data_IF_946159717727
#
_entry.id   IF_946159717727
#
_cell.length_a   1.000
_cell.length_b   1.000
_cell.length_c   1.000
_cell.angle_alpha   90.00
_cell.angle_beta   90.00
_cell.angle_gamma   90.00
#
_symmetry.space_group_name_H-M   'P 1'
#
loop_
_entity.id
_entity.type
_entity.pdbx_description
1 polymer ?
#
# COMPACT_ATOMS: atom_id res chain seq x y z
N UNK A 1 27.95 13.07 -44.50
CA UNK A 1 26.82 13.31 -43.33
C UNK A 1 27.40 13.25 -41.98
N UNK A 2 26.72 13.77 -40.96
CA UNK A 2 27.45 14.09 -39.53
C UNK A 2 26.59 12.70 -39.07
N UNK A 3 27.41 11.76 -38.28
CA UNK A 3 26.40 10.75 -37.63
C UNK A 3 26.63 11.27 -36.29
N UNK A 4 25.68 10.92 -36.04
CA UNK A 4 25.99 10.67 -33.97
C UNK A 4 26.58 9.54 -33.27
N UNK A 5 27.49 9.55 -32.41
CA UNK A 5 28.44 9.02 -32.02
C UNK A 5 27.20 8.27 -30.60
N UNK A 6 27.51 6.66 -30.85
CA UNK A 6 26.43 6.05 -30.40
C UNK A 6 27.28 5.27 -28.81
N UNK A 7 28.54 5.98 -28.97
CA UNK A 7 28.93 5.60 -27.42
C UNK A 7 28.53 6.34 -26.03
N UNK A 8 28.03 5.63 -25.00
CA UNK A 8 27.23 6.38 -23.72
C UNK A 8 28.18 7.40 -22.96
N UNK A 9 27.29 8.35 -22.87
CA UNK A 9 28.28 9.71 -22.49
C UNK A 9 28.71 10.63 -23.56
N UNK A 10 29.22 10.38 -24.61
CA UNK A 10 29.32 11.17 -25.58
C UNK A 10 28.91 11.88 -26.25
N UNK A 11 27.63 11.30 -27.19
CA UNK A 11 26.32 12.12 -27.98
C UNK A 11 26.94 13.13 -29.15
N UNK A 12 28.32 13.64 -28.85
CA UNK A 12 28.65 14.17 -30.06
C UNK A 12 28.42 13.62 -31.49
N UNK A 13 27.87 14.93 -32.68
CA UNK A 13 27.79 14.31 -33.86
C UNK A 13 29.37 14.82 -34.48
N UNK A 14 29.78 13.44 -34.91
CA UNK A 14 30.95 13.30 -35.59
C UNK A 14 30.88 13.16 -37.51
N UNK A 15 31.69 13.67 -37.95
CA UNK A 15 31.83 13.65 -39.87
C UNK A 15 33.15 12.97 -39.96
N UNK A 16 34.08 12.85 -39.01
CA UNK A 16 35.30 11.58 -38.83
C UNK A 16 35.23 10.94 -38.15
N UNK A 17 35.86 9.57 -38.34
CA UNK A 17 35.74 8.16 -36.89
C UNK A 17 37.09 8.68 -36.41
N UNK A 18 38.02 9.42 -37.03
CA UNK A 18 39.23 9.56 -35.73
C UNK A 18 39.29 10.38 -34.87
N UNK A 19 38.15 11.64 -34.79
CA UNK A 19 38.21 12.16 -33.88
C UNK A 19 37.93 11.84 -32.22
N UNK A 20 38.64 12.68 -31.21
CA UNK A 20 38.71 11.77 -29.93
C UNK A 20 37.23 11.75 -29.38
N UNK A 21 36.56 10.46 -29.10
CA UNK A 21 35.47 10.50 -28.85
C UNK A 21 35.76 10.27 -27.34
N UNK A 22 35.19 10.93 -26.08
CA UNK A 22 35.23 10.40 -24.71
C UNK A 22 33.80 9.55 -24.27
N UNK A 23 33.59 8.59 -23.70
CA UNK A 23 32.52 8.28 -23.31
C UNK A 23 32.55 7.02 -22.42
N UNK A 24 32.12 6.52 -21.62
CA UNK A 24 32.24 5.52 -20.60
C UNK A 24 31.72 4.00 -21.56
N UNK A 25 32.33 2.74 -21.10
CA UNK A 25 32.20 1.45 -21.73
C UNK A 25 31.38 0.75 -20.83
N UNK A 26 31.16 1.10 -20.11
CA UNK A 26 30.13 0.05 -18.68
C UNK A 26 29.11 0.34 -18.65
N UNK A 27 27.78 -0.29 -18.08
CA UNK A 27 26.75 -0.04 -18.20
C UNK A 27 26.89 0.79 -17.24
N UNK A 28 25.60 1.60 -16.19
CA UNK A 28 25.32 2.11 -15.65
C UNK A 28 24.79 1.30 -14.59
N UNK A 29 25.39 1.45 -13.03
CA UNK A 29 24.49 0.37 -12.37
C UNK A 29 24.18 1.43 -11.33
N UNK A 30 23.06 1.15 -10.41
CA UNK A 30 22.36 1.50 -9.29
C UNK A 30 22.53 0.85 -8.11
N UNK A 31 22.74 0.92 -6.99
CA UNK A 31 22.89 0.24 -6.02
C UNK A 31 23.25 0.63 -4.65
N UNK A 32 22.33 0.69 -3.68
CA UNK A 32 22.40 1.20 -2.10
C UNK A 32 21.99 2.65 -2.65
N UNK A 33 21.30 3.28 -2.61
CA UNK A 33 21.03 4.65 -3.51
C UNK A 33 21.79 5.74 -4.09
N UNK A 34 23.05 4.59 -4.76
CA UNK A 34 24.11 5.32 -5.63
C UNK A 34 24.04 4.94 -6.99
N UNK A 35 24.50 6.23 -7.88
CA UNK A 35 24.37 5.80 -9.24
C UNK A 35 25.21 6.37 -9.80
N UNK A 36 25.85 5.44 -10.57
CA UNK A 36 26.89 5.69 -10.87
C UNK A 36 27.53 4.73 -12.11
N UNK A 37 28.63 4.63 -12.77
CA UNK A 37 29.07 4.06 -14.21
C UNK A 37 30.24 2.89 -13.50
N UNK A 38 29.60 1.51 -14.11
CA UNK A 38 30.74 0.21 -13.79
C UNK A 38 32.04 0.47 -14.40
N UNK A 39 32.35 1.26 -15.41
CA UNK A 39 33.81 1.66 -15.52
C UNK A 39 34.08 2.38 -14.49
N UNK A 40 33.63 3.72 -13.74
CA UNK A 40 34.74 4.56 -13.20
C UNK A 40 34.10 4.80 -11.64
N UNK A 41 34.60 5.61 -10.77
CA UNK A 41 33.98 5.36 -9.17
C UNK A 41 33.42 6.59 -8.86
N UNK A 42 32.90 7.24 -9.72
CA UNK A 42 32.02 8.45 -9.02
C UNK A 42 30.62 7.67 -8.75
N UNK A 43 30.22 7.98 -7.58
CA UNK A 43 28.66 7.64 -7.61
C UNK A 43 28.34 8.86 -6.84
N UNK A 44 26.88 9.16 -7.31
CA UNK A 44 26.40 10.09 -7.36
C UNK A 44 24.79 9.71 -6.42
N UNK A 45 24.41 10.55 -5.48
CA UNK A 45 22.93 10.56 -4.92
C UNK A 45 21.52 10.57 -5.65
N UNK A 46 21.97 11.61 -6.86
CA UNK A 46 20.69 11.79 -7.47
C UNK A 46 20.51 11.68 -8.55
N UNK A 47 19.80 11.83 -9.52
CA UNK A 47 19.62 11.02 -10.96
C UNK A 47 20.77 12.68 -12.03
N UNK A 48 20.52 13.95 -11.70
CA UNK A 48 20.84 15.10 -12.31
C UNK A 48 22.28 14.81 -12.78
N UNK A 49 22.95 14.55 -11.24
CA UNK A 49 24.49 15.12 -10.84
C UNK A 49 24.75 13.30 -11.79
N UNK A 50 23.93 12.18 -12.41
CA UNK A 50 24.82 11.32 -12.59
C UNK A 50 24.73 11.08 -14.14
N UNK A 51 23.66 11.99 -14.56
CA UNK A 51 23.98 12.48 -16.31
C UNK A 51 25.40 13.09 -16.46
N UNK A 52 26.05 13.97 -15.26
CA UNK A 52 26.69 15.12 -15.30
C UNK A 52 27.96 14.31 -15.03
N UNK A 53 28.13 13.36 -15.07
CA UNK A 53 29.45 12.09 -14.84
C UNK A 53 30.22 12.50 -16.36
N UNK A 54 31.51 12.72 -15.80
CA UNK A 54 32.12 13.31 -16.83
C UNK A 54 33.09 11.98 -17.13
N UNK A 55 32.52 11.61 -18.62
CA UNK A 55 33.38 10.18 -19.48
C UNK A 55 34.36 9.96 -19.09
N UNK A 56 35.23 8.53 -18.84
CA UNK A 56 35.93 8.01 -18.49
C UNK A 56 36.87 7.59 -19.66
N UNK A 57 36.46 7.33 -20.17
CA UNK A 57 37.74 6.79 -21.54
C UNK A 57 37.80 7.53 -23.10
N UNK A 58 38.57 7.61 -23.39
CA UNK A 58 38.68 8.19 -24.50
C UNK A 58 38.96 7.10 -25.95
N UNK A 59 38.49 7.00 -27.03
CA UNK A 59 38.48 6.42 -28.23
C UNK A 59 38.24 6.96 -29.32
N UNK A 60 37.66 6.44 -30.45
CA UNK A 60 37.13 6.65 -31.75
C UNK A 60 35.22 6.42 -31.68
N UNK A 61 35.21 7.24 -32.77
CA UNK A 61 33.56 7.46 -32.36
C UNK A 61 33.21 6.08 -33.32
N UNK A 62 32.03 5.43 -32.82
CA UNK A 62 31.59 4.40 -33.13
C UNK A 62 30.28 4.42 -33.77
N UNK A 63 29.33 4.24 -34.99
CA UNK A 63 28.62 4.30 -34.78
C UNK A 63 28.00 2.77 -34.64
N UNK A 64 28.35 2.04 -34.20
CA UNK A 64 27.96 0.62 -34.32
C UNK A 64 27.57 0.81 -32.58
N UNK A 65 26.82 -0.28 -32.34
CA UNK A 65 26.33 0.01 -30.77
C UNK A 65 26.58 -1.25 -30.34
N UNK A 66 28.28 -1.33 -29.61
CA UNK A 66 28.51 -2.35 -28.92
C UNK A 66 28.19 -2.37 -27.44
N UNK A 67 26.90 -2.58 -27.43
CA UNK A 67 26.43 -2.94 -25.79
C UNK A 67 26.72 -4.56 -25.31
N UNK A 68 27.10 -5.14 -24.97
CA UNK A 68 26.90 -6.73 -24.57
C UNK A 68 25.62 -6.97 -23.92
N UNK A 69 24.89 -7.98 -24.18
CA UNK A 69 23.81 -8.07 -23.61
C UNK A 69 24.06 -8.41 -22.20
N UNK A 70 23.29 -8.09 -20.65
CA UNK A 70 23.41 -8.79 -19.17
C UNK A 70 23.27 -10.25 -19.71
N UNK A 71 24.67 -10.87 -19.05
CA UNK A 71 24.19 -12.65 -18.98
C UNK A 71 23.33 -12.68 -17.96
N UNK A 72 22.07 -13.49 -18.40
CA UNK A 72 21.39 -14.89 -18.16
C UNK A 72 22.15 -15.35 -17.14
N UNK A 73 21.40 -15.37 -16.20
CA UNK A 73 22.18 -16.66 -14.98
C UNK A 73 21.98 -18.19 -15.65
N UNK A 74 23.18 -19.07 -15.90
CA UNK A 74 22.71 -20.10 -16.22
C UNK A 74 22.62 -21.15 -14.88
N UNK A 75 21.52 -21.67 -14.72
CA UNK A 75 21.98 -23.13 -14.17
C UNK A 75 22.73 -24.21 -14.52
N UNK A 76 24.07 -24.72 -13.55
CA UNK A 76 25.31 -25.52 -13.89
C UNK A 76 24.18 -26.46 -13.32
N UNK A 77 24.08 -27.78 -14.36
CA UNK A 77 23.99 -28.86 -13.95
C UNK A 77 24.90 -29.43 -14.69
N UNK A 78 26.16 -30.28 -13.77
CA UNK A 78 27.03 -31.17 -13.81
C UNK A 78 26.90 -32.36 -13.62
N UNK A 79 27.12 -33.43 -14.54
CA UNK A 79 27.22 -34.91 -14.51
C UNK A 79 28.48 -35.23 -14.53
N UNK A 80 29.15 -35.96 -14.08
CA UNK A 80 29.90 -37.18 -14.17
C UNK A 80 31.07 -36.86 -14.32
N UNK A 81 32.22 -36.98 -13.52
CA UNK A 81 33.32 -37.47 -13.51
C UNK A 81 33.99 -38.83 -12.45
N UNK A 82 34.20 -39.71 -12.67
CA UNK A 82 34.01 -40.88 -11.64
C UNK A 82 35.48 -41.45 -10.84
N UNK A 83 35.18 -41.82 -9.70
CA UNK A 83 36.43 -42.56 -9.19
C UNK A 83 37.50 -42.27 -8.79
N UNK A 84 37.66 -42.24 -7.54
CA UNK A 84 38.60 -43.15 -6.52
C UNK A 84 38.38 -42.60 -4.82
N UNK A 85 37.97 -44.13 -4.81
CA UNK A 85 38.09 -44.53 -3.38
C UNK A 85 39.59 -44.88 -2.62
N UNK A 86 40.17 -44.54 -0.86
CA UNK A 86 39.63 -45.52 -0.15
C UNK A 86 39.35 -45.67 0.91
N UNK A 87 38.47 -46.54 1.90
CA UNK A 87 38.17 -46.31 3.67
C UNK A 87 39.02 -47.09 4.30
N UNK A 88 38.79 -47.96 5.26
CA UNK A 88 38.33 -47.19 6.48
C UNK A 88 38.87 -46.97 8.26
N UNK A 89 38.50 -46.96 8.99
CA UNK A 89 37.48 -47.68 9.99
C UNK A 89 37.70 -46.71 11.70
N UNK A 90 37.45 -46.94 12.61
CA UNK A 90 36.00 -47.75 13.42
C UNK A 90 35.20 -46.75 13.98
N UNK A 91 33.90 -47.45 14.32
CA UNK A 91 33.46 -47.17 15.17
C UNK A 91 33.49 -46.83 16.57
N UNK A 92 32.40 -46.25 17.60
CA UNK A 92 31.54 -46.91 18.89
C UNK A 92 30.43 -46.43 18.24
N UNK A 93 28.93 -47.45 19.34
CA UNK A 93 27.54 -46.89 19.06
C UNK A 93 27.43 -46.63 20.55
N UNK A 94 26.48 -45.69 21.20
CA UNK A 94 25.72 -45.70 22.07
C UNK A 94 24.48 -44.59 22.03
N UNK A 95 23.39 -45.13 22.26
CA UNK A 95 21.70 -44.39 22.22
C UNK A 95 21.47 -43.42 23.57
N UNK A 96 21.31 -41.86 23.12
CA UNK A 96 19.14 -42.47 23.91
C UNK A 96 18.43 -42.13 23.50
N UNK A 97 17.48 -42.26 23.68
CA UNK A 97 15.85 -41.55 23.61
C UNK A 97 14.77 -41.29 22.97
N UNK A 98 14.14 -41.29 23.35
CA UNK A 98 12.84 -41.12 22.27
C UNK A 98 12.45 -39.50 23.04
N UNK A 99 12.35 -38.35 22.04
CA UNK A 99 11.53 -37.54 22.47
C UNK A 99 10.42 -36.92 20.90
N UNK A 100 9.16 -36.86 20.46
CA UNK A 100 8.48 -36.85 19.30
C UNK A 100 8.50 -34.98 19.17
N UNK A 101 9.15 -34.99 18.25
CA UNK A 101 8.81 -33.80 17.34
C UNK A 101 9.18 -33.67 16.25
N UNK A 102 7.61 -33.10 15.68
CA UNK A 102 7.22 -32.58 14.16
C UNK A 102 8.01 -32.53 13.11
N UNK A 103 7.25 -33.40 12.27
CA UNK A 103 7.69 -33.15 10.80
C UNK A 103 7.23 -32.10 10.34
N UNK A 104 8.27 -31.46 9.74
CA UNK A 104 8.05 -30.02 9.01
C UNK A 104 6.86 -30.44 7.64
N UNK A 105 6.15 -30.02 8.04
CA UNK A 105 5.23 -30.01 6.62
C UNK A 105 5.56 -29.05 5.76
N UNK A 106 5.72 -29.25 4.69
CA UNK A 106 5.79 -28.97 3.57
C UNK A 106 4.17 -28.34 3.45
N UNK A 107 4.16 -26.66 2.07
CA UNK A 107 3.15 -25.95 2.07
C UNK A 107 2.41 -26.76 1.36
N UNK A 108 1.51 -27.42 1.99
CA UNK A 108 0.13 -27.77 0.70
C UNK A 108 -0.53 -26.08 0.61
N UNK A 109 -1.26 -26.32 -0.79
CA UNK A 109 -1.96 -25.39 -1.45
C UNK A 109 -3.13 -25.32 -0.66
N UNK A 110 -3.23 -23.92 0.13
CA UNK A 110 -4.30 -23.68 0.85
C UNK A 110 -6.02 -23.20 -0.27
N UNK A 111 -6.96 -24.35 0.02
CA UNK A 111 -8.25 -24.50 -0.23
C UNK A 111 -8.86 -23.07 0.11
N UNK A 112 -8.44 -21.87 -0.58
CA UNK A 112 -9.61 -20.41 -0.11
C UNK A 112 -10.72 -21.25 -0.43
N UNK A 113 -11.70 -20.68 0.63
CA UNK A 113 -12.99 -21.07 -0.35
C UNK A 113 -13.67 -19.87 -1.24
N UNK A 114 -13.42 -20.53 -2.10
CA UNK A 114 -13.85 -20.01 -3.58
C UNK A 114 -14.95 -18.89 -3.07
N UNK A 115 -15.47 -17.63 -3.33
CA UNK A 115 -16.11 -16.09 -3.02
C UNK A 115 -17.53 -16.50 -3.90
N UNK A 116 -18.67 -16.81 -3.09
CA UNK A 116 -19.20 -17.44 -4.20
C UNK A 116 -19.82 -16.13 -5.36
N UNK A 117 -20.17 -15.82 -6.69
CA UNK A 117 -20.61 -15.16 -7.05
C UNK A 117 -21.47 -14.27 -6.49
N UNK A 118 -21.28 -12.45 -6.57
CA UNK A 118 -22.38 -12.07 -5.86
C UNK A 118 -23.73 -11.70 -7.00
N UNK A 119 -24.97 -12.22 -6.32
CA UNK A 119 -26.32 -12.46 -6.99
C UNK A 119 -26.46 -11.30 -7.54
N UNK A 120 -27.23 -11.53 -8.89
CA UNK A 120 -27.49 -10.67 -9.40
C UNK A 120 -28.42 -9.59 -9.35
N UNK A 121 -27.87 -8.06 -9.23
CA UNK A 121 -28.46 -6.74 -8.35
C UNK A 121 -29.10 -6.46 -9.91
N UNK A 122 -29.71 -6.66 -10.22
CA UNK A 122 -31.19 -5.90 -11.41
C UNK A 122 -31.73 -5.05 -10.20
N UNK A 123 -32.41 -3.81 -10.91
CA UNK A 123 -32.81 -2.82 -10.53
C UNK A 123 -34.35 -3.05 -10.58
N UNK A 124 -35.30 -2.70 -9.24
CA UNK A 124 -36.33 -2.12 -9.35
C UNK A 124 -37.23 -1.85 -10.22
N UNK A 125 -38.48 -1.92 -10.77
CA UNK A 125 -39.05 -1.61 -12.29
C UNK A 125 -39.57 -0.45 -11.77
N UNK A 126 -40.07 -0.64 -11.24
CA UNK A 126 -40.65 0.98 -10.56
C UNK A 126 -40.22 2.74 -9.87
N UNK A 127 -38.73 2.30 -9.41
CA UNK A 127 -38.33 3.57 -8.88
C UNK A 127 -38.16 4.58 -10.01
N UNK A 128 -38.57 5.84 -9.91
CA UNK A 128 -38.50 6.97 -10.63
C UNK A 128 -36.92 7.85 -10.91
N UNK A 129 -36.18 7.49 -12.05
CA UNK A 129 -35.29 7.77 -11.96
C UNK A 129 -35.05 9.53 -12.50
N UNK A 130 -33.91 10.09 -12.04
CA UNK A 130 -34.00 11.20 -12.06
C UNK A 130 -33.38 11.62 -14.31
N UNK A 131 -33.87 12.75 -14.66
CA UNK A 131 -33.33 13.08 -16.11
C UNK A 131 -31.93 13.22 -15.93
N UNK A 132 -30.64 12.74 -16.40
CA UNK A 132 -29.46 12.83 -16.22
C UNK A 132 -28.61 11.69 -14.94
N UNK A 133 -29.58 10.41 -15.01
CA UNK A 133 -28.53 9.72 -14.05
C UNK A 133 -27.60 9.24 -14.80
N UNK A 134 -26.53 9.42 -14.18
CA UNK A 134 -25.26 8.45 -14.66
C UNK A 134 -25.35 6.72 -14.12
N UNK A 135 -24.81 5.63 -15.10
CA UNK A 135 -24.62 4.00 -14.44
C UNK A 135 -24.00 4.03 -13.11
N UNK A 136 -24.33 3.52 -11.85
CA UNK A 136 -23.21 3.61 -10.89
C UNK A 136 -22.63 2.29 -11.10
N UNK A 137 -22.82 1.36 -11.84
CA UNK A 137 -21.88 0.67 -12.23
C UNK A 137 -20.34 0.87 -12.11
N UNK A 138 -19.51 0.40 -11.87
CA UNK A 138 -18.08 0.88 -11.93
C UNK A 138 -17.69 0.50 -13.63
N UNK A 139 -16.99 1.31 -13.96
CA UNK A 139 -16.33 1.51 -15.45
C UNK A 139 -17.64 1.49 -16.43
N UNK A 140 -19.18 1.39 -15.97
CA UNK A 140 -19.97 2.19 -17.28
C UNK A 140 -19.75 3.12 -17.59
N UNK A 141 -20.28 4.16 -16.87
CA UNK A 141 -20.16 6.03 -16.83
C UNK A 141 -21.36 6.22 -18.17
N UNK A 142 -22.44 5.63 -18.36
CA UNK A 142 -23.79 6.05 -19.43
C UNK A 142 -24.58 6.67 -19.07
N UNK A 143 -24.75 7.90 -18.96
CA UNK A 143 -25.76 8.91 -18.79
C UNK A 143 -27.12 7.99 -19.32
N UNK A 144 -28.05 8.28 -18.49
CA UNK A 144 -29.62 7.69 -19.11
C UNK A 144 -30.03 8.47 -20.33
N UNK A 145 -30.08 8.04 -21.15
CA UNK A 145 -30.81 8.48 -22.57
C UNK A 145 -32.37 8.08 -22.61
N UNK A 146 -33.59 9.34 -22.51
CA UNK A 146 -35.01 9.32 -22.13
C UNK A 146 -35.48 8.52 -23.74
N UNK A 147 -34.85 8.38 -25.01
CA UNK A 147 -35.10 8.11 -26.49
C UNK A 147 -34.76 6.24 -26.26
N UNK A 148 -33.80 5.66 -25.53
CA UNK A 148 -33.87 4.43 -25.47
C UNK A 148 -34.52 3.44 -24.23
N UNK A 149 -35.81 2.69 -24.76
CA UNK A 149 -36.05 1.80 -23.71
C UNK A 149 -35.08 0.94 -23.29
N UNK A 150 -34.91 1.17 -21.55
CA UNK A 150 -34.03 0.64 -20.51
C UNK A 150 -33.77 -1.11 -21.11
N UNK A 151 -34.69 -1.93 -21.49
CA UNK A 151 -34.80 -3.10 -21.88
C UNK A 151 -33.72 -3.38 -23.17
N UNK A 152 -33.28 -2.66 -23.79
CA UNK A 152 -32.42 -2.81 -24.72
C UNK A 152 -30.97 -2.43 -25.02
N UNK A 153 -30.72 -1.60 -23.71
CA UNK A 153 -29.63 -1.27 -23.42
C UNK A 153 -28.70 -2.55 -22.67
N UNK A 154 -27.35 -2.24 -23.25
CA UNK A 154 -26.47 -2.91 -22.30
C UNK A 154 -25.32 -2.66 -21.37
N UNK A 155 -25.38 -2.95 -20.52
CA UNK A 155 -24.40 -2.32 -19.58
C UNK A 155 -23.07 -3.11 -19.50
N UNK A 156 -22.08 -2.41 -19.91
CA UNK A 156 -20.36 -3.30 -20.06
C UNK A 156 -19.83 -2.75 -18.76
N UNK A 157 -19.72 -3.31 -17.44
CA UNK A 157 -18.95 -2.90 -16.51
C UNK A 157 -18.00 -3.51 -15.55
N UNK A 158 -17.35 -3.34 -15.16
CA UNK A 158 -16.49 -4.21 -13.81
C UNK A 158 -17.46 -4.30 -12.84
N UNK A 159 -17.35 -5.68 -12.49
CA UNK A 159 -17.56 -6.06 -11.00
C UNK A 159 -16.65 -6.15 -10.08
N UNK A 160 -15.49 -5.93 -10.70
CA UNK A 160 -14.48 -5.72 -9.41
C UNK A 160 -13.80 -4.85 -8.94
N UNK A 161 -12.94 -4.72 -7.69
CA UNK A 161 -11.92 -3.29 -7.05
C UNK A 161 -11.24 -2.71 -8.03
N UNK A 162 -10.78 -1.70 -8.19
CA UNK A 162 -9.60 -1.16 -8.48
C UNK A 162 -8.73 -1.73 -7.77
N UNK A 163 -7.52 -2.02 -8.57
CA UNK A 163 -6.25 -2.57 -8.06
C UNK A 163 -5.55 -2.18 -8.49
N UNK A 164 -4.33 -1.64 -7.39
CA UNK A 164 -3.27 -0.46 -7.35
C UNK A 164 -1.90 -1.02 -7.40
N UNK A 165 -0.96 -1.95 -8.23
CA UNK A 165 0.07 -2.70 -7.75
C UNK A 165 0.95 -2.13 -8.74
N UNK A 166 2.48 -2.07 -8.14
CA UNK A 166 3.84 -1.86 -8.74
C UNK A 166 3.35 -1.27 -9.73
N UNK A 167 2.98 0.35 -9.27
CA UNK A 167 2.80 1.25 -10.69
C UNK A 167 1.39 0.95 -11.82
N UNK A 168 1.40 -0.16 -11.94
CA UNK A 168 -0.35 -0.67 -12.60
C UNK A 168 -1.02 -0.30 -12.31
N UNK A 169 -2.30 -0.17 -12.67
CA UNK A 169 -3.38 0.42 -12.45
C UNK A 169 -4.30 -0.87 -12.87
N UNK A 170 -5.42 -1.37 -12.27
CA UNK A 170 -6.27 -2.48 -13.16
C UNK A 170 -7.78 -2.82 -12.34
N UNK A 171 -8.64 -3.82 -12.65
CA UNK A 171 -9.27 -3.78 -12.09
C UNK A 171 -9.34 -5.38 -11.46
N UNK A 172 -9.60 -5.99 -10.36
CA UNK A 172 -9.35 -7.64 -9.86
C UNK A 172 -10.32 -8.32 -10.48
N UNK A 173 -11.37 -7.91 -11.30
CA UNK A 173 -12.14 -8.81 -12.10
C UNK A 173 -11.86 -9.31 -13.58
N UNK A 174 -10.50 -8.32 -14.27
CA UNK A 174 -9.59 -8.48 -15.12
C UNK A 174 -8.24 -8.41 -15.54
N UNK A 175 -7.61 -9.15 -15.96
CA UNK A 175 -5.83 -8.84 -16.33
C UNK A 175 -5.95 -7.93 -17.01
N UNK A 176 -6.23 -7.15 -17.33
CA UNK A 176 -6.53 -5.67 -17.82
C UNK A 176 -5.40 -4.98 -16.99
N UNK A 177 -4.22 -4.70 -17.18
CA UNK A 177 -3.40 -3.19 -16.43
C UNK A 177 -2.79 -2.36 -17.42
N UNK A 178 -2.86 -1.21 -16.75
CA UNK A 178 -1.96 0.04 -17.57
C UNK A 178 -1.10 0.92 -16.42
N UNK A 179 -0.19 1.51 -17.39
CA UNK A 179 0.82 1.99 -15.98
C UNK A 179 0.01 3.84 -15.85
N UNK A 180 -0.66 4.16 -16.67
CA UNK A 180 -1.22 5.75 -17.03
C UNK A 180 -2.57 5.32 -16.26
N UNK A 181 -3.16 6.43 -15.58
CA UNK A 181 -4.29 7.20 -14.84
C UNK A 181 -5.35 7.29 -15.61
N UNK A 182 -5.03 7.74 -16.69
CA UNK A 182 -6.18 8.01 -17.81
C UNK A 182 -6.68 7.19 -18.57
N UNK A 183 -5.35 6.41 -19.22
CA UNK A 183 -5.39 5.02 -19.44
C UNK A 183 -6.49 4.16 -18.59
N UNK A 184 -6.60 3.87 -17.33
CA UNK A 184 -7.52 3.19 -16.43
C UNK A 184 -9.02 4.06 -16.64
N UNK A 185 -9.16 5.04 -16.18
CA UNK A 185 -10.73 5.51 -16.45
C UNK A 185 -11.04 5.09 -17.86
N UNK A 186 -10.27 4.83 -18.97
CA UNK A 186 -10.76 4.26 -20.04
C UNK A 186 -11.19 2.63 -20.39
N UNK A 187 -10.68 2.00 -19.44
CA UNK A 187 -10.46 0.69 -19.11
C UNK A 187 -12.21 0.30 -19.76
N UNK A 188 -12.69 -0.12 -20.49
CA UNK A 188 -13.93 -0.72 -21.07
C UNK A 188 -14.61 -1.86 -19.83
N UNK A 189 -15.51 -1.70 -19.34
CA UNK A 189 -15.69 -3.08 -18.21
C UNK A 189 -15.69 -4.83 -19.27
N UNK A 190 -15.51 -5.38 -18.15
CA UNK A 190 -15.49 -6.98 -18.46
C UNK A 190 -16.52 -7.73 -18.50
N UNK A 191 -17.73 -7.39 -17.66
CA UNK A 191 -19.13 -7.98 -18.08
C UNK A 191 -19.87 -7.12 -18.84
N UNK A 192 -20.86 -7.48 -19.27
CA UNK A 192 -22.26 -7.58 -19.73
C UNK A 192 -23.13 -7.42 -19.10
N UNK A 193 -24.17 -6.65 -19.07
CA UNK A 193 -25.82 -7.09 -18.69
C UNK A 193 -26.72 -6.24 -19.31
N UNK A 194 -27.87 -7.42 -19.33
CA UNK A 194 -29.42 -6.33 -19.93
C UNK A 194 -29.32 -5.32 -18.29
N UNK A 195 -29.80 -3.84 -19.40
CA UNK A 195 -29.91 -2.87 -18.20
C UNK A 195 -28.74 -2.17 -17.88
N UNK A 196 -28.69 -0.68 -17.61
CA UNK A 196 -27.96 0.49 -16.38
C UNK A 196 -28.55 -0.23 -15.35
N UNK A 197 -27.58 0.28 -13.94
CA UNK A 197 -28.22 0.29 -12.59
C UNK A 197 -27.96 1.71 -12.62
N UNK A 198 -28.83 2.34 -12.43
CA UNK A 198 -28.75 3.93 -12.30
C UNK A 198 -29.28 4.41 -10.61
N UNK A 199 -30.23 3.79 -10.06
CA UNK A 199 -30.54 4.08 -8.68
C UNK A 199 -29.41 3.90 -7.76
N UNK A 200 -29.54 2.54 -8.25
CA UNK A 200 -28.55 1.57 -6.84
C UNK A 200 -29.80 1.36 -5.69
N UNK A 201 -29.48 -0.16 -5.23
CA UNK A 201 -29.90 0.08 -3.74
C UNK A 201 -29.70 0.82 -2.73
N UNK A 202 -30.57 1.53 -2.18
CA UNK A 202 -30.14 2.45 -1.03
C UNK A 202 -29.98 1.37 0.09
N UNK A 203 -28.51 1.59 0.19
CA UNK A 203 -28.14 0.38 1.47
C UNK A 203 -28.66 1.03 2.83
N UNK A 204 -29.53 0.02 3.31
CA UNK A 204 -30.50 0.06 4.41
C UNK A 204 -29.91 -0.26 5.23
N UNK A 205 -29.41 0.30 6.21
CA UNK A 205 -28.99 0.10 7.33
C UNK A 205 -30.49 -0.94 7.81
N UNK A 206 -30.22 -1.47 9.12
CA UNK A 206 -30.85 -2.50 10.06
C UNK A 206 -32.29 -2.02 10.27
N UNK A 207 -32.37 -0.71 10.26
CA UNK A 207 -33.26 0.31 10.82
C UNK A 207 -33.90 1.34 9.45
N UNK A 208 -34.61 0.80 8.63
CA UNK A 208 -35.31 1.50 7.86
C UNK A 208 -35.45 2.95 7.63
N UNK A 209 -34.40 3.67 7.55
CA UNK A 209 -34.49 5.33 7.45
C UNK A 209 -33.47 5.50 6.25
N UNK A 210 -33.60 6.59 5.81
CA UNK A 210 -32.97 7.22 5.25
C UNK A 210 -32.10 8.35 5.74
N UNK A 211 -30.74 7.19 5.80
CA UNK A 211 -29.69 8.19 6.31
C UNK A 211 -28.94 8.98 5.17
N UNK A 212 -29.03 10.15 5.49
CA UNK A 212 -27.77 11.58 5.13
C UNK A 212 -26.67 10.84 4.92
N UNK A 213 -26.27 10.73 4.06
CA UNK A 213 -25.10 10.09 3.55
C UNK A 213 -23.84 10.80 4.72
N UNK A 214 -23.33 10.41 5.82
CA UNK A 214 -21.91 10.44 6.69
C UNK A 214 -21.47 9.26 6.70
N UNK A 215 -20.18 9.36 5.80
CA UNK A 215 -19.44 8.17 5.53
C UNK A 215 -18.53 7.87 6.79
N UNK A 216 -18.54 6.81 7.47
CA UNK A 216 -18.14 6.33 8.51
C UNK A 216 -17.09 5.73 8.43
N UNK A 217 -16.14 6.70 9.07
CA UNK A 217 -14.48 6.04 8.94
C UNK A 217 -14.11 4.90 10.34
N UNK A 218 -13.72 3.63 9.55
CA UNK A 218 -13.24 2.71 10.75
C UNK A 218 -11.72 3.34 11.27
N UNK A 219 -10.65 3.59 9.81
CA UNK A 219 -9.70 3.88 10.79
C UNK A 219 -9.00 5.18 10.99
N UNK A 220 -9.12 6.04 12.02
CA UNK A 220 -7.91 7.44 11.99
C UNK A 220 -6.93 7.35 12.61
N UNK A 221 -5.97 7.89 11.83
CA UNK A 221 -4.65 8.03 12.56
C UNK A 221 -4.55 8.31 14.51
N UNK A 222 -4.14 8.05 14.74
CA UNK A 222 -3.77 8.21 16.01
C UNK A 222 -1.92 8.45 16.44
N UNK A 223 -1.37 9.20 17.64
CA UNK A 223 -0.24 9.05 17.93
C UNK A 223 -0.55 9.47 19.34
N UNK A 224 0.71 9.12 20.31
CA UNK A 224 0.38 9.47 21.38
C UNK A 224 2.01 9.69 22.11
N UNK A 225 1.92 10.73 23.14
CA UNK A 225 3.11 10.54 24.02
C UNK A 225 2.87 10.46 25.37
N UNK A 226 3.67 10.21 26.42
CA UNK A 226 3.66 10.28 28.06
C UNK A 226 4.57 10.69 29.03
N UNK A 227 3.86 11.38 30.19
CA UNK A 227 4.78 11.56 30.90
C UNK A 227 4.46 10.51 31.97
N UNK A 228 5.07 10.55 33.09
CA UNK A 228 4.92 9.79 34.10
C UNK A 228 3.78 10.00 34.31
N UNK A 229 3.08 11.10 34.61
CA UNK A 229 1.75 11.07 35.19
C UNK A 229 0.49 10.82 33.94
N UNK A 230 0.65 11.34 33.02
CA UNK A 230 0.01 11.41 31.97
C UNK A 230 0.02 10.58 31.03
N UNK A 231 -1.00 10.47 29.74
CA UNK A 231 -0.90 9.94 28.50
C UNK A 231 -1.48 10.88 27.37
N UNK A 232 -1.00 11.42 26.48
CA UNK A 232 -1.53 12.88 25.56
C UNK A 232 -1.55 12.00 24.28
N UNK A 233 -3.09 11.56 23.80
CA UNK A 233 -3.43 11.15 22.64
C UNK A 233 -4.31 12.01 21.75
N UNK A 234 -3.68 11.93 20.41
CA UNK A 234 -3.81 12.85 19.82
C UNK A 234 -4.53 11.72 18.59
N UNK A 235 -5.80 12.31 17.89
CA UNK A 235 -6.40 11.64 16.55
C UNK A 235 -6.83 12.60 15.64
N UNK A 236 -6.02 12.17 14.51
CA UNK A 236 -6.12 13.08 13.23
C UNK A 236 -7.06 13.32 12.96
N UNK A 237 -8.03 13.86 13.09
CA UNK A 237 -9.64 13.98 12.49
C UNK A 237 -9.91 15.45 11.66
N UNK A 238 -9.97 16.48 10.83
CA UNK A 238 -10.44 17.42 10.74
C UNK A 238 -11.85 17.88 10.89
N UNK A 239 -11.71 19.27 10.86
CA UNK A 239 -13.41 20.10 10.89
C UNK A 239 -14.53 18.96 11.92
N UNK A 240 -13.99 18.50 12.78
CA UNK A 240 -15.03 17.75 14.05
C UNK A 240 -16.41 18.45 14.48
N UNK A 241 -17.06 18.49 14.55
CA UNK A 241 -18.42 19.32 14.66
C UNK A 241 -18.56 18.85 16.45
N UNK A 242 -17.81 20.57 16.61
CA UNK A 242 -17.77 20.56 18.61
C UNK A 242 -19.03 20.12 19.83
N UNK A 243 -20.09 20.64 18.78
CA UNK A 243 -21.23 20.26 19.35
C UNK A 243 -22.19 18.81 18.93
N UNK A 244 -21.89 18.47 18.22
CA UNK A 244 -22.21 16.73 17.98
C UNK A 244 -21.15 15.66 18.20
N UNK A 245 -20.07 16.47 18.51
CA UNK A 245 -18.50 15.49 18.97
C UNK A 245 -19.27 14.70 20.58
N UNK A 246 -19.37 13.81 20.72
CA UNK A 246 -19.46 12.84 21.79
C UNK A 246 -17.65 12.20 22.53
N UNK A 247 -17.46 12.90 23.81
CA UNK A 247 -16.30 11.85 24.21
C UNK A 247 -16.80 11.28 25.31
N UNK A 248 -16.83 10.06 25.75
CA UNK A 248 -17.39 10.04 26.89
C UNK A 248 -15.49 8.49 27.56
N UNK A 249 -15.56 8.68 28.58
CA UNK A 249 -14.21 8.26 29.75
C UNK A 249 -15.42 7.13 29.98
N UNK A 250 -15.35 5.56 29.95
CA UNK A 250 -15.75 4.56 30.61
C UNK A 250 -15.39 4.48 32.15
N UNK A 251 -16.30 4.43 33.56
CA UNK A 251 -15.90 4.19 34.67
C UNK A 251 -14.85 3.59 35.13
N UNK A 252 -15.26 2.98 34.14
CA UNK A 252 -13.63 1.32 34.52
C UNK A 252 -12.25 1.93 34.24
N UNK A 253 -11.79 3.52 33.10
CA UNK A 253 -10.80 3.91 32.87
C UNK A 253 -10.18 2.55 32.17
N UNK A 254 -10.92 1.98 31.44
CA UNK A 254 -9.90 1.37 30.85
C UNK A 254 -10.31 1.19 28.96
N UNK A 255 -11.56 2.27 28.95
CA UNK A 255 -12.16 2.26 27.42
C UNK A 255 -12.39 4.06 27.12
N UNK A 256 -12.33 4.35 25.97
CA UNK A 256 -12.79 5.73 25.51
C UNK A 256 -13.90 5.80 24.33
N UNK A 257 -15.00 5.82 24.75
CA UNK A 257 -16.19 5.95 23.54
C UNK A 257 -15.65 7.23 23.06
N UNK A 258 -15.71 7.46 21.51
CA UNK A 258 -15.44 8.18 20.68
C UNK A 258 -16.39 8.30 19.31
N UNK A 259 -17.37 9.85 19.55
CA UNK A 259 -18.32 9.58 18.40
C UNK A 259 -18.21 11.04 17.75
N UNK A 260 -17.69 10.94 16.92
CA UNK A 260 -16.65 12.38 15.94
C UNK A 260 -17.14 12.71 14.20
N UNK A 261 -18.44 13.00 14.71
CA UNK A 261 -19.04 13.53 13.31
C UNK A 261 -18.32 15.03 12.85
N UNK A 262 -17.95 15.02 11.81
CA UNK A 262 -17.45 15.78 10.95
C UNK A 262 -18.68 16.91 9.84
N UNK A 263 -17.75 18.23 9.46
CA UNK A 263 -18.89 18.91 8.86
C UNK A 263 -18.70 18.31 7.54
N UNK A 264 -17.63 17.39 6.93
CA UNK A 264 -17.49 16.98 5.44
C UNK A 264 -18.20 15.73 5.27
N UNK A 265 -19.40 15.28 6.16
CA UNK A 265 -19.75 14.24 5.86
C UNK A 265 -19.55 12.77 6.37
N UNK A 266 -18.73 13.09 7.45
CA UNK A 266 -17.57 12.14 7.75
C UNK A 266 -18.34 11.69 9.19
N UNK A 267 -18.28 10.17 9.76
CA UNK A 267 -18.37 10.63 11.21
C UNK A 267 -17.15 9.30 11.17
N UNK A 268 -16.16 9.64 13.11
CA UNK A 268 -15.67 8.55 12.56
C UNK A 268 -16.35 8.35 14.32
N UNK A 269 -16.84 6.73 14.62
CA UNK A 269 -17.44 6.08 16.13
C UNK A 269 -16.28 4.66 15.93
N UNK A 270 -15.18 5.04 16.91
CA UNK A 270 -14.51 4.28 17.96
C UNK A 270 -14.57 3.61 19.39
N UNK A 271 -14.40 2.78 19.74
CA UNK A 271 -14.06 2.24 21.27
C UNK A 271 -13.01 1.91 21.08
N UNK A 272 -12.06 2.61 22.19
CA UNK A 272 -10.60 2.53 22.30
C UNK A 272 -10.00 1.99 23.53
N UNK A 273 -10.10 0.44 23.46
CA UNK A 273 -9.45 0.26 24.61
C UNK A 273 -8.08 0.64 25.08
N UNK A 274 -7.70 0.90 26.24
CA UNK A 274 -6.74 1.91 26.49
C UNK A 274 -5.86 0.50 27.97
N UNK A 275 -4.52 0.72 27.05
CA UNK A 275 -3.96 -0.04 27.72
C UNK A 275 -3.66 -0.44 29.44
N UNK A 276 -3.72 0.64 29.69
CA UNK A 276 -4.06 0.40 31.60
C UNK A 276 -5.67 1.47 31.71
N UNK A 277 -5.25 1.12 33.22
CA UNK A 277 -6.80 2.28 33.79
C UNK A 277 -6.05 4.04 34.23
N UNK A 278 -7.18 4.60 33.62
CA UNK A 278 -6.99 5.84 33.73
C UNK A 278 -7.86 6.27 35.27
N UNK A 279 -7.85 8.25 35.51
CA UNK A 279 -8.31 8.29 36.10
C UNK A 279 -9.56 9.48 35.05
N UNK A 280 -10.56 8.81 35.39
CA UNK A 280 -11.73 9.70 34.17
C UNK A 280 -11.96 10.77 34.75
N UNK A 281 -11.57 11.29 35.91
CA UNK A 281 -12.34 12.57 36.35
C UNK A 281 -10.77 13.61 35.98
N UNK A 282 -9.98 13.67 36.21
CA UNK A 282 -8.86 14.29 35.66
C UNK A 282 -8.38 14.12 34.51
N UNK A 283 -9.32 13.24 33.36
CA UNK A 283 -8.91 13.45 32.11
C UNK A 283 -9.63 14.28 31.42
N UNK A 284 -8.83 15.22 30.31
CA UNK A 284 -9.59 16.05 29.71
C UNK A 284 -9.29 15.89 28.13
N UNK A 285 -10.22 16.32 27.62
CA UNK A 285 -10.45 16.82 26.05
C UNK A 285 -10.32 17.99 25.48
N UNK A 286 -9.79 18.01 24.23
CA UNK A 286 -9.82 19.26 23.32
C UNK A 286 -9.75 19.08 21.74
N UNK A 287 -11.25 19.65 21.63
CA UNK A 287 -11.25 19.62 19.88
C UNK A 287 -10.69 20.63 19.11
N UNK A 288 -9.59 20.56 18.54
CA UNK A 288 -8.65 21.42 17.93
C UNK A 288 -9.32 21.16 16.38
N UNK A 289 -9.18 22.12 15.35
CA UNK A 289 -9.49 22.08 13.73
C UNK A 289 -8.81 20.92 13.01
N UNK A 290 -8.02 20.49 13.79
CA UNK A 290 -7.03 19.19 12.50
C UNK A 290 -6.75 18.22 13.33
N UNK A 291 -7.15 17.98 14.43
CA UNK A 291 -7.01 17.23 15.65
C UNK A 291 -8.03 17.09 16.67
N UNK A 292 -8.68 15.88 17.28
CA UNK A 292 -8.75 15.93 18.71
C UNK A 292 -7.72 15.42 19.62
N UNK A 293 -7.48 16.37 20.56
CA UNK A 293 -6.27 16.56 21.53
C UNK A 293 -6.82 15.71 23.06
N UNK A 294 -6.18 14.45 23.95
CA UNK A 294 -6.84 13.98 24.93
C UNK A 294 -5.72 13.89 26.06
N UNK A 295 -5.78 14.66 26.80
CA UNK A 295 -5.18 14.36 28.09
C UNK A 295 -5.59 13.25 28.98
N UNK A 296 -5.06 12.66 29.29
CA UNK A 296 -5.42 10.80 30.24
C UNK A 296 -4.78 10.83 31.68
N UNK A 297 -5.02 11.18 32.97
CA UNK A 297 -4.39 10.99 33.56
C UNK A 297 -3.97 9.45 34.06
N UNK A 298 -3.20 9.29 34.18
CA UNK A 298 -2.73 7.96 34.79
C UNK A 298 -2.90 7.07 36.12
N UNK A 299 -4.07 6.12 36.53
CA UNK A 299 -4.14 5.42 37.70
C UNK A 299 -3.08 5.58 38.22
N UNK A 300 -1.70 4.70 37.27
CA UNK A 300 -0.85 3.95 37.67
C UNK A 300 0.83 5.12 37.34
N UNK A 301 1.55 5.46 37.55
CA UNK A 301 2.90 5.74 36.98
C UNK A 301 3.58 4.69 35.86
N UNK A 302 3.05 3.67 35.18
CA UNK A 302 3.59 3.03 34.29
C UNK A 302 3.23 3.78 33.17
N UNK A 303 4.31 3.20 32.12
CA UNK A 303 5.01 3.40 31.06
C UNK A 303 4.32 2.53 29.76
N UNK A 304 2.99 3.17 29.12
CA UNK A 304 2.43 2.43 28.09
C UNK A 304 3.28 1.88 26.94
N UNK A 305 3.12 1.20 25.97
CA UNK A 305 3.72 0.52 25.53
C UNK A 305 3.29 1.06 24.04
N UNK A 306 1.89 0.42 24.12
CA UNK A 306 0.92 0.75 23.40
C UNK A 306 -0.11 1.67 23.92
N UNK A 307 -0.87 2.39 23.12
CA UNK A 307 -2.40 3.15 23.32
C UNK A 307 -3.10 2.19 24.27
N UNK A 308 -3.46 1.19 22.78
CA UNK A 308 -4.09 -0.37 22.91
C UNK A 308 -4.27 -1.31 23.78
N UNK A 309 -4.78 -1.89 24.37
CA UNK A 309 -4.32 -3.22 24.50
C UNK A 309 -4.26 -4.19 23.71
N UNK A 310 -4.98 -4.16 22.53
CA UNK A 310 -5.20 -5.24 21.48
C UNK A 310 -4.11 -5.27 20.68
N UNK A 311 -3.63 -4.25 20.77
CA UNK A 311 -2.25 -3.76 19.86
C UNK A 311 -0.94 -4.59 19.79
N UNK A 312 -0.44 -5.01 19.26
CA UNK A 312 1.07 -5.59 19.09
C UNK A 312 2.05 -4.61 19.58
N UNK A 313 2.70 -4.45 20.34
CA UNK A 313 4.02 -3.57 20.75
C UNK A 313 4.86 -3.78 19.75
N UNK A 314 5.29 -2.52 19.23
CA UNK A 314 6.16 -2.54 18.10
C UNK A 314 7.25 -2.22 18.63
N UNK A 315 8.30 -2.92 18.60
CA UNK A 315 9.42 -2.94 19.59
C UNK A 315 10.34 -1.82 19.52
N UNK A 316 9.34 -0.02 19.33
CA UNK A 316 10.08 0.71 19.39
C UNK A 316 9.85 1.72 20.43
N UNK A 317 11.21 1.41 21.69
CA UNK A 317 10.79 1.95 22.85
C UNK A 317 11.46 3.71 22.83
N UNK A 318 10.91 4.40 22.59
CA UNK A 318 11.05 5.55 22.76
C UNK A 318 10.90 6.31 24.86
N UNK A 319 12.57 5.80 25.02
CA UNK A 319 12.57 5.67 26.87
C UNK A 319 12.63 7.58 27.09
N UNK A 320 11.29 7.51 27.99
CA UNK A 320 11.30 8.57 29.30
C UNK A 320 12.15 8.31 30.11
N UNK A 321 13.33 9.40 30.41
CA UNK A 321 14.51 9.38 30.85
C UNK A 321 13.82 9.41 32.46
N UNK A 322 13.24 8.52 32.91
CA UNK A 322 13.84 7.97 34.79
C UNK A 322 14.78 9.64 35.45
N UNK A 323 13.39 10.64 35.45
CA UNK A 323 14.49 11.35 36.86
C UNK A 323 14.73 11.01 38.10
N UNK A 324 15.49 10.59 38.62
CA UNK A 324 16.56 10.07 39.87
C UNK A 324 15.63 10.96 40.75
N UNK A 325 15.02 9.55 41.69
CA UNK A 325 14.32 9.78 42.83
C UNK A 325 15.23 10.55 43.77
N UNK A 326 15.44 11.59 44.33
CA UNK A 326 16.15 12.36 45.93
C UNK A 326 15.44 11.84 46.62
#
# INVERSE_FOLDING_TARGET
MAQKCVHKGCGRMFTDPDEECVYHPGPPEFHEGQKGWKCCKPRVLTFDEFLEIPPCTKGKHSATDDTPAPPKPNAVEASNIVAAAPMPAPIPVTRPISTSLTVAQQPTPSTTPKPEPPEDESDDPHAQIPPNAICKRRGCGKSRDDKVPRDEETCIYHPGVPLFHEGSKGWTCCKRRVLEFDEFLKIEGCKTKKRHCYVGKPKKTMDGSPAEEEEVLENVRNDFYQTTGSVIVSFYLKKIDKERAKVEFKEGGTEIELNLPTSDGKRFTSLVPLYAEIVPEKSTFKIMGTKLEMELAKKEATGWPTLRNDEKGTGERIQIGRAGRV
#
